data_IF_549725736223
#
_entry.id   IF_549725736223
#
_cell.length_a   1.000
_cell.length_b   1.000
_cell.length_c   1.000
_cell.angle_alpha   90.00
_cell.angle_beta   90.00
_cell.angle_gamma   90.00
#
_symmetry.space_group_name_H-M   'P 1'
#
loop_
_entity.id
_entity.type
_entity.pdbx_description
1 polymer ?
#
# COMPACT_ATOMS: atom_id res chain seq x y z
N UNK A 1 23.61 -46.98 2.94
CA UNK A 1 22.23 -46.14 2.27
C UNK A 1 21.80 -45.46 3.31
N UNK A 2 22.27 -44.33 3.01
CA UNK A 2 21.50 -43.23 3.99
C UNK A 2 21.30 -41.90 3.29
N UNK A 3 20.03 -42.00 2.66
CA UNK A 3 19.11 -40.95 2.36
C UNK A 3 17.79 -40.77 2.82
N UNK A 4 17.35 -39.56 3.53
CA UNK A 4 16.35 -39.36 3.64
C UNK A 4 15.94 -38.70 5.04
N UNK A 5 16.58 -37.39 4.63
CA UNK A 5 16.12 -36.58 6.30
C UNK A 5 16.10 -35.04 5.59
N UNK A 6 16.04 -34.32 4.05
CA UNK A 6 16.37 -33.50 3.71
C UNK A 6 15.11 -33.03 2.65
N UNK A 7 14.04 -33.08 2.69
CA UNK A 7 12.67 -32.78 1.75
C UNK A 7 11.61 -32.52 2.76
N UNK A 8 11.83 -32.47 4.08
CA UNK A 8 10.06 -32.13 4.64
C UNK A 8 10.37 -31.03 5.62
N UNK A 9 11.21 -29.77 5.38
CA UNK A 9 11.55 -28.02 5.76
C UNK A 9 11.29 -28.03 4.71
N UNK A 10 10.54 -27.75 3.37
CA UNK A 10 10.44 -26.91 2.55
C UNK A 10 8.95 -26.62 1.89
N UNK A 11 8.06 -26.68 2.38
CA UNK A 11 6.83 -26.84 2.00
C UNK A 11 5.24 -26.13 3.27
N UNK A 12 6.49 -25.26 3.86
CA UNK A 12 6.13 -24.18 4.61
C UNK A 12 5.10 -23.19 4.52
N UNK A 13 4.63 -22.66 4.24
CA UNK A 13 4.16 -21.35 3.80
C UNK A 13 3.99 -20.53 4.54
N UNK A 14 4.22 -19.30 5.45
CA UNK A 14 3.91 -18.54 6.29
C UNK A 14 3.12 -17.30 5.38
N UNK A 15 1.94 -17.81 4.99
CA UNK A 15 0.86 -17.04 3.96
C UNK A 15 0.63 -15.88 5.25
N UNK A 16 0.49 -15.96 6.44
CA UNK A 16 0.26 -14.62 7.27
C UNK A 16 1.15 -13.29 7.43
N UNK A 17 2.68 -14.02 7.15
CA UNK A 17 3.35 -12.52 7.15
C UNK A 17 3.53 -12.31 5.55
N UNK A 18 3.33 -12.94 4.46
CA UNK A 18 3.04 -12.39 3.20
C UNK A 18 1.86 -11.52 3.32
N UNK A 19 0.85 -11.82 4.06
CA UNK A 19 -0.55 -10.68 4.04
C UNK A 19 -0.40 -9.57 4.96
N UNK A 20 0.56 -9.51 5.78
CA UNK A 20 0.97 -8.33 7.16
C UNK A 20 2.32 -7.48 6.03
N UNK A 21 2.70 -8.73 5.33
CA UNK A 21 4.20 -7.50 4.32
C UNK A 21 3.41 -7.04 3.14
N UNK A 22 2.68 -7.57 2.85
CA UNK A 22 1.21 -6.73 1.49
C UNK A 22 0.90 -5.60 1.97
N UNK A 23 0.06 -6.07 3.15
CA UNK A 23 -0.60 -4.64 3.99
C UNK A 23 0.31 -3.67 4.57
N UNK A 24 1.48 -3.69 4.88
CA UNK A 24 2.33 -2.66 5.24
C UNK A 24 2.89 -2.34 4.27
N UNK A 25 3.04 -2.81 3.07
CA UNK A 25 4.21 -2.22 1.87
C UNK A 25 3.08 -1.08 1.30
N UNK A 26 1.51 -1.63 1.58
CA UNK A 26 0.78 -0.94 0.65
C UNK A 26 -0.02 0.50 1.40
N UNK A 27 0.19 0.60 2.75
CA UNK A 27 0.38 1.19 3.91
C UNK A 27 0.90 2.37 3.57
N UNK A 28 2.65 2.00 3.87
CA UNK A 28 3.41 3.07 3.61
C UNK A 28 3.71 3.65 2.32
N UNK A 29 3.18 2.86 0.57
CA UNK A 29 2.82 3.33 -0.62
C UNK A 29 1.58 4.57 -0.41
N UNK A 30 0.81 4.07 0.13
CA UNK A 30 -0.42 5.40 0.72
C UNK A 30 -0.09 6.62 1.19
N UNK A 31 1.05 6.24 2.62
CA UNK A 31 1.52 7.50 2.73
C UNK A 31 2.33 8.05 2.16
N UNK A 32 3.63 7.67 1.88
CA UNK A 32 3.98 8.53 0.28
C UNK A 32 3.12 9.22 -0.39
N UNK A 33 2.41 8.64 -0.81
CA UNK A 33 1.64 9.25 -1.67
C UNK A 33 0.39 10.36 -1.40
N UNK A 34 0.43 10.38 -0.03
CA UNK A 34 -0.62 11.08 0.13
C UNK A 34 0.27 12.54 0.58
N UNK A 35 1.87 11.94 0.91
CA UNK A 35 2.54 13.10 1.62
C UNK A 35 2.94 13.88 0.00
N UNK A 36 3.30 13.12 -0.96
CA UNK A 36 3.56 13.59 -2.04
C UNK A 36 2.13 14.52 -3.13
N UNK A 37 1.04 13.93 -2.65
CA UNK A 37 -0.13 14.79 -3.46
C UNK A 37 -0.09 16.25 -2.56
N UNK A 38 -0.03 16.01 -1.16
CA UNK A 38 0.00 17.41 -0.29
C UNK A 38 1.02 18.56 -0.50
N UNK A 39 2.23 18.08 -0.91
CA UNK A 39 3.27 18.53 -1.71
C UNK A 39 3.01 19.04 -2.91
N UNK A 40 2.50 18.34 -3.85
CA UNK A 40 2.17 18.54 -4.90
C UNK A 40 1.01 19.43 -5.33
N UNK A 41 0.31 19.65 -4.61
CA UNK A 41 -1.01 20.08 -4.36
C UNK A 41 -0.66 22.00 -3.90
N UNK A 42 -0.12 21.73 -2.95
CA UNK A 42 0.28 22.84 -2.38
C UNK A 42 1.25 24.38 -3.20
N UNK A 43 2.22 23.39 -4.14
CA UNK A 43 3.21 23.76 -5.34
C UNK A 43 2.43 24.33 -6.67
N UNK A 44 1.47 23.66 -6.68
CA UNK A 44 0.15 23.77 -7.54
C UNK A 44 -0.49 24.88 -7.14
N UNK A 45 -1.32 25.00 -6.20
CA UNK A 45 -2.01 26.26 -5.63
C UNK A 45 -0.87 27.77 -5.82
N UNK A 46 0.17 27.44 -4.89
CA UNK A 46 1.50 28.45 -4.89
C UNK A 46 1.83 29.04 -5.96
N UNK A 47 1.93 28.13 -7.44
CA UNK A 47 2.58 28.54 -8.57
C UNK A 47 1.52 29.52 -9.27
N UNK A 48 0.14 28.84 -9.41
CA UNK A 48 -0.68 29.40 -9.54
C UNK A 48 -1.28 31.00 -9.44
N UNK A 49 -0.82 30.97 -7.86
CA UNK A 49 -1.23 32.40 -7.58
C UNK A 49 -0.27 33.33 -7.66
N UNK A 50 0.79 33.06 -8.13
CA UNK A 50 1.54 34.63 -8.54
C UNK A 50 2.29 34.56 -6.82
N UNK A 51 2.18 34.07 -5.99
CA UNK A 51 2.95 34.50 -4.75
C UNK A 51 4.22 34.69 -4.52
N UNK A 52 5.00 33.67 -5.02
CA UNK A 52 6.33 33.56 -5.33
C UNK A 52 6.91 34.55 -6.53
N UNK A 53 6.40 34.95 -7.01
CA UNK A 53 6.94 36.37 -8.07
C UNK A 53 6.50 37.70 -7.00
N UNK A 54 5.93 37.89 -6.13
CA UNK A 54 5.24 39.41 -5.24
C UNK A 54 6.35 39.41 -4.17
N UNK A 55 7.19 38.21 -3.46
CA UNK A 55 7.71 38.07 -2.80
C UNK A 55 9.20 38.57 -2.65
N UNK A 56 9.73 39.22 -1.51
CA UNK A 56 10.38 39.76 -1.06
C UNK A 56 11.70 38.14 -1.02
N UNK A 57 12.86 38.81 -1.36
CA UNK A 57 14.28 37.37 -1.29
C UNK A 57 14.24 36.41 0.15
N UNK A 58 14.23 37.97 1.61
CA UNK A 58 14.21 37.39 2.82
C UNK A 58 13.08 36.75 3.74
N UNK A 59 11.68 37.03 2.47
CA UNK A 59 10.44 36.14 3.06
C UNK A 59 10.24 34.98 2.30
N UNK A 60 10.82 34.74 1.24
CA UNK A 60 10.77 33.39 0.95
C UNK A 60 12.04 32.87 0.97
N UNK A 61 13.18 32.73 1.57
CA UNK A 61 13.87 32.18 2.31
C UNK A 61 13.29 32.00 3.65
N UNK A 62 12.47 32.92 5.06
CA UNK A 62 12.21 32.57 5.72
C UNK A 62 10.67 31.36 5.40
N UNK A 63 9.93 31.32 4.45
CA UNK A 63 9.26 30.22 3.85
C UNK A 63 9.51 29.63 3.56
N UNK A 64 10.69 28.87 3.41
CA UNK A 64 11.29 28.07 3.06
C UNK A 64 11.72 27.17 3.69
N UNK A 65 12.48 27.92 4.74
CA UNK A 65 12.87 27.48 6.26
C UNK A 65 11.57 26.63 6.58
N UNK A 66 10.42 27.64 6.97
CA UNK A 66 9.44 27.36 7.87
C UNK A 66 8.58 26.08 7.36
N UNK A 67 8.43 25.96 5.78
CA UNK A 67 8.36 24.98 5.10
C UNK A 67 8.74 23.87 5.19
N UNK A 68 10.12 23.72 5.59
CA UNK A 68 10.86 22.36 5.74
C UNK A 68 10.63 21.60 6.81
N UNK A 69 10.50 23.04 7.98
CA UNK A 69 10.05 22.91 9.32
C UNK A 69 9.19 21.92 9.42
N UNK A 70 8.03 22.35 8.64
CA UNK A 70 6.75 21.95 8.69
C UNK A 70 6.86 20.40 8.06
N UNK A 71 7.07 20.50 6.98
CA UNK A 71 7.28 19.12 6.60
C UNK A 71 8.13 18.37 6.60
N UNK A 72 8.99 18.50 7.72
CA UNK A 72 9.52 17.29 8.42
C UNK A 72 8.66 17.08 9.86
N UNK A 73 7.77 17.76 10.68
CA UNK A 73 7.25 17.30 11.54
C UNK A 73 5.86 16.84 11.23
N UNK A 74 5.49 16.74 9.68
CA UNK A 74 4.08 15.70 8.91
C UNK A 74 4.68 14.67 8.44
N UNK A 75 6.60 14.32 8.52
CA UNK A 75 7.16 13.13 8.09
C UNK A 75 7.09 12.53 9.44
N UNK A 76 7.61 12.81 10.84
CA UNK A 76 7.42 12.37 11.79
C UNK A 76 6.27 12.22 12.23
N UNK A 77 5.55 12.72 11.78
CA UNK A 77 3.82 12.25 12.32
C UNK A 77 2.94 10.89 11.64
N UNK A 78 3.53 10.65 10.20
CA UNK A 78 3.14 9.83 8.92
C UNK A 78 4.10 8.70 9.77
N UNK A 79 5.50 8.71 10.30
CA UNK A 79 6.05 7.53 10.56
C UNK A 79 5.66 6.78 12.10
N UNK A 80 5.00 8.08 12.94
CA UNK A 80 4.62 7.78 14.17
C UNK A 80 3.31 6.92 13.70
N UNK A 81 2.36 7.32 13.30
CA UNK A 81 0.99 6.74 12.90
C UNK A 81 1.37 5.35 12.16
N UNK A 82 2.29 5.20 11.55
CA UNK A 82 2.54 3.94 10.94
C UNK A 82 3.23 3.08 11.55
N UNK A 83 4.65 3.46 12.69
CA UNK A 83 4.60 2.47 13.50
C UNK A 83 3.18 1.77 14.27
N UNK A 84 1.79 3.08 15.00
CA UNK A 84 0.86 2.39 15.55
C UNK A 84 0.04 1.59 14.67
N UNK A 85 0.16 2.31 13.51
CA UNK A 85 -0.53 1.53 12.70
C UNK A 85 -0.45 0.10 12.09
N UNK A 86 1.04 -0.26 12.15
CA UNK A 86 1.63 -1.70 11.87
C UNK A 86 1.02 -2.71 13.12
N UNK A 87 1.18 -2.04 14.15
CA UNK A 87 0.85 -2.58 15.80
C UNK A 87 -0.02 -3.41 15.55
N UNK A 88 -0.87 -2.31 14.90
CA UNK A 88 -2.74 -3.07 14.99
C UNK A 88 -2.98 -3.85 13.64
N UNK A 89 -2.43 -3.52 12.54
CA UNK A 89 -2.57 -4.29 11.01
C UNK A 89 -2.61 -5.96 11.51
N UNK A 90 -1.52 -6.31 12.58
CA UNK A 90 -1.09 -8.00 12.89
C UNK A 90 -2.42 -8.60 13.85
N UNK A 91 -3.24 -7.67 14.18
CA UNK A 91 -4.23 -8.43 15.00
C UNK A 91 -5.64 -7.99 14.14
N UNK A 92 -5.56 -7.08 13.16
CA UNK A 92 -6.94 -6.97 11.98
C UNK A 92 -6.85 -8.01 10.87
N UNK A 93 -5.60 -8.12 10.70
CA UNK A 93 -5.73 -8.66 9.00
C UNK A 93 -5.66 -10.41 9.04
N UNK A 94 -5.11 -11.06 10.75
CA UNK A 94 -4.88 -12.61 11.00
C UNK A 94 -5.79 -12.46 12.41
N UNK A 95 -6.71 -13.44 12.35
CA UNK A 95 -7.25 -13.99 14.04
C UNK A 95 -6.97 -15.59 14.30
N UNK A 96 -6.48 -14.87 15.60
CA UNK A 96 -5.28 -15.76 16.61
C UNK A 96 -5.19 -17.19 16.28
N UNK A 97 -4.51 -17.63 15.54
CA UNK A 97 -3.60 -19.04 15.15
C UNK A 97 -3.53 -19.62 13.69
N UNK A 98 -3.58 -18.22 12.83
CA UNK A 98 -3.22 -18.75 11.40
C UNK A 98 -1.59 -18.81 10.93
N UNK A 99 -0.60 -18.79 11.77
CA UNK A 99 0.92 -18.60 12.01
C UNK A 99 1.76 -19.49 10.91
N UNK A 100 1.01 -20.49 10.83
CA UNK A 100 1.92 -21.19 9.99
C UNK A 100 0.96 -22.47 9.54
N UNK A 101 0.76 -22.41 7.91
CA UNK A 101 -0.38 -23.64 7.45
C UNK A 101 0.15 -24.28 6.23
N UNK A 102 -0.07 -25.73 6.46
CA UNK A 102 1.02 -26.78 5.29
C UNK A 102 -0.04 -26.71 4.38
N UNK A 103 1.00 -26.32 3.46
CA UNK A 103 0.35 -26.35 1.63
C UNK A 103 0.17 -27.29 1.33
N UNK A 104 0.28 -28.76 2.20
CA UNK A 104 -0.40 -29.87 1.46
C UNK A 104 -1.57 -30.13 1.48
N UNK A 105 -2.29 -29.35 2.49
CA UNK A 105 -3.88 -29.82 2.33
C UNK A 105 -4.45 -29.03 0.99
N UNK A 106 -5.31 -29.52 0.24
CA UNK A 106 -5.53 -29.00 -0.65
C UNK A 106 -6.58 -27.59 -0.68
N UNK A 107 -7.49 -27.69 0.55
CA UNK A 107 -8.32 -26.38 0.87
C UNK A 107 -6.99 -25.24 0.97
N UNK A 108 -6.08 -25.58 1.48
CA UNK A 108 -5.20 -23.97 1.85
C UNK A 108 -4.60 -23.54 0.47
N UNK A 109 -4.26 -24.90 -0.40
CA UNK A 109 -3.37 -24.52 -1.56
C UNK A 109 -4.11 -23.77 -2.51
N UNK A 110 -5.32 -24.26 -2.57
CA UNK A 110 -6.13 -23.74 -3.71
C UNK A 110 -6.81 -21.97 -3.01
N UNK A 111 -6.99 -21.61 -1.47
CA UNK A 111 -7.37 -20.78 -1.11
C UNK A 111 -5.96 -19.19 -1.27
N UNK A 112 -4.58 -20.01 -1.27
CA UNK A 112 -3.39 -19.10 -1.79
C UNK A 112 -3.47 -18.84 -3.10
N UNK A 113 -3.90 -19.87 -4.11
CA UNK A 113 -3.81 -19.04 -5.19
C UNK A 113 -4.90 -18.73 -5.68
N UNK A 114 -5.74 -18.23 -5.28
CA UNK A 114 -6.72 -17.08 -5.56
C UNK A 114 -6.72 -16.24 -4.78
N UNK A 115 -6.39 -16.59 -4.19
CA UNK A 115 -5.39 -15.02 -3.42
C UNK A 115 -4.54 -14.62 -4.45
N UNK A 116 -3.10 -15.27 -4.50
CA UNK A 116 -2.20 -14.53 -5.43
C UNK A 116 -2.85 -14.49 -7.05
N UNK A 117 -4.11 -15.17 -7.41
CA UNK A 117 -4.53 -14.84 -8.91
C UNK A 117 -5.14 -13.26 -8.71
N UNK A 118 -6.02 -13.14 -7.40
CA UNK A 118 -7.07 -12.05 -7.13
C UNK A 118 -6.45 -10.96 -7.24
N UNK A 119 -5.13 -11.00 -6.34
CA UNK A 119 -4.41 -9.49 -6.42
C UNK A 119 -3.69 -8.99 -7.28
N UNK A 120 -3.28 -10.13 -8.12
CA UNK A 120 -2.29 -10.13 -9.02
C UNK A 120 -3.39 -9.41 -10.59
N UNK A 121 -4.44 -9.43 -10.72
CA UNK A 121 -5.52 -9.54 -11.81
C UNK A 121 -5.93 -8.26 -11.47
N UNK A 122 -6.13 -7.35 -9.79
CA UNK A 122 -5.95 -6.38 -9.42
C UNK A 122 -5.55 -5.31 -9.92
N UNK A 123 -4.55 -5.53 -9.74
CA UNK A 123 -3.01 -4.40 -9.84
C UNK A 123 -2.61 -4.62 -11.20
N UNK A 124 -3.36 -5.82 -12.27
CA UNK A 124 -2.67 -5.58 -13.89
C UNK A 124 -4.36 -4.48 -14.28
N UNK A 125 -5.49 -4.81 -13.80
CA UNK A 125 -6.80 -3.94 -14.10
C UNK A 125 -6.56 -2.21 -13.42
N UNK A 126 -6.33 -2.35 -12.14
CA UNK A 126 -5.97 -0.97 -11.47
C UNK A 126 -5.23 -0.26 -11.96
N UNK A 127 -3.80 -0.83 -12.29
CA UNK A 127 -2.83 0.21 -13.09
C UNK A 127 -3.19 0.20 -14.35
N UNK A 128 -3.85 -0.86 -15.69
CA UNK A 128 -4.29 -0.57 -16.66
C UNK A 128 -5.42 0.48 -16.99
N UNK A 129 -6.38 0.24 -15.58
CA UNK A 129 -7.15 1.75 -15.50
C UNK A 129 -6.94 2.84 -15.45
N UNK A 130 -6.04 3.17 -14.16
CA UNK A 130 -5.33 4.16 -13.86
C UNK A 130 -4.43 4.86 -14.97
N UNK A 131 -3.85 4.07 -15.85
CA UNK A 131 -2.85 4.57 -17.19
C UNK A 131 -4.48 4.84 -18.15
N UNK A 132 -5.21 4.25 -18.52
CA UNK A 132 -6.48 4.91 -19.11
C UNK A 132 -6.97 6.08 -18.46
N UNK A 133 -7.13 6.74 -17.33
CA UNK A 133 -7.40 7.62 -17.22
C UNK A 133 -6.48 8.77 -16.78
N UNK A 134 -5.30 8.65 -16.62
CA UNK A 134 -3.98 9.49 -16.51
C UNK A 134 -4.12 9.48 -18.48
N UNK A 135 -4.45 8.82 -19.19
CA UNK A 135 -3.92 9.42 -20.77
C UNK A 135 -4.94 9.58 -21.14
N UNK A 136 -6.60 9.83 -20.91
CA UNK A 136 -7.60 10.88 -21.47
C UNK A 136 -7.64 11.81 -20.56
N UNK A 137 -7.86 12.19 -19.01
CA UNK A 137 -7.77 12.84 -18.30
C UNK A 137 -6.76 13.59 -17.77
N UNK A 138 -6.23 13.45 -17.16
CA UNK A 138 -4.45 13.57 -16.69
C UNK A 138 -3.65 13.89 -17.46
N UNK A 139 -3.70 13.43 -19.00
CA UNK A 139 -1.62 13.68 -19.71
C UNK A 139 -1.59 15.27 -20.25
N UNK A 140 -3.04 15.91 -20.60
CA UNK A 140 -2.96 17.25 -21.20
C UNK A 140 -2.74 17.75 -19.71
N UNK A 141 -3.30 17.90 -18.70
CA UNK A 141 -3.44 19.02 -17.82
C UNK A 141 -1.67 18.82 -17.29
N UNK A 142 -1.30 17.21 -17.11
CA UNK A 142 0.31 16.77 -16.42
C UNK A 142 1.51 17.61 -17.25
N UNK A 143 1.09 17.96 -18.71
CA UNK A 143 1.59 18.62 -19.38
C UNK A 143 2.06 19.82 -19.27
N UNK A 144 1.08 20.81 -18.62
CA UNK A 144 0.97 22.44 -18.24
C UNK A 144 1.65 22.66 -16.83
N UNK A 145 1.72 21.81 -15.87
CA UNK A 145 2.63 22.14 -14.38
C UNK A 145 3.31 20.56 -14.25
N UNK A 146 4.53 20.27 -13.75
CA UNK A 146 5.27 19.49 -13.06
C UNK A 146 4.35 18.98 -11.99
N UNK A 147 4.04 19.96 -11.39
CA UNK A 147 2.62 20.04 -9.72
C UNK A 147 2.05 18.92 -10.10
N UNK A 148 1.05 19.43 -11.48
CA UNK A 148 0.03 18.94 -11.65
C UNK A 148 -0.01 17.15 -11.86
N UNK A 149 1.67 16.79 -12.39
CA UNK A 149 1.79 15.53 -12.70
C UNK A 149 1.88 14.52 -11.09
N UNK A 150 2.70 15.34 -10.24
CA UNK A 150 2.80 15.12 -9.09
C UNK A 150 1.61 14.82 -8.50
N UNK A 151 0.58 15.29 -8.39
CA UNK A 151 -0.77 15.50 -7.72
C UNK A 151 -1.38 14.01 -8.86
N UNK A 152 -1.23 13.69 -10.35
CA UNK A 152 -2.13 12.68 -11.10
C UNK A 152 -1.58 11.51 -10.27
N UNK A 153 0.10 11.32 -10.57
CA UNK A 153 0.72 9.98 -9.85
C UNK A 153 0.28 10.11 -8.32
N UNK A 154 0.64 10.58 -7.34
CA UNK A 154 0.13 10.63 -5.96
C UNK A 154 -1.48 9.96 -6.17
N UNK A 155 -2.40 10.44 -6.68
CA UNK A 155 -3.73 10.00 -6.89
C UNK A 155 -3.72 8.57 -7.53
N UNK A 156 -2.81 8.39 -8.45
CA UNK A 156 -2.86 6.93 -9.06
C UNK A 156 -2.76 5.74 -7.86
N UNK A 157 -1.24 6.04 -7.13
CA UNK A 157 -0.54 5.26 -6.12
C UNK A 157 -1.64 5.14 -5.06
N UNK A 158 -2.32 6.22 -4.50
CA UNK A 158 -3.66 6.37 -3.25
C UNK A 158 -4.42 5.38 -3.82
N UNK A 159 -5.04 5.72 -5.07
CA UNK A 159 -6.55 4.17 -5.26
C UNK A 159 -5.81 2.79 -5.26
N UNK A 160 -4.39 2.81 -5.75
CA UNK A 160 -4.12 1.58 -6.13
C UNK A 160 -4.00 1.08 -5.22
N UNK A 161 -3.19 1.51 -4.20
CA UNK A 161 -2.77 0.60 -2.55
C UNK A 161 -4.00 0.61 -1.81
N UNK A 162 -5.19 1.39 -2.20
CA UNK A 162 -6.60 1.48 -1.37
C UNK A 162 -7.50 -0.28 -1.95
N UNK A 163 -6.76 -0.14 -3.22
CA UNK A 163 -7.65 -1.32 -3.70
C UNK A 163 -6.99 -2.54 -3.19
N UNK A 164 -5.61 -2.72 -3.12
CA UNK A 164 -5.04 -3.23 -2.65
C UNK A 164 -5.12 -3.87 -1.17
N UNK A 165 -5.42 -2.64 -0.23
CA UNK A 165 -5.70 -3.05 0.94
C UNK A 165 -6.98 -3.43 1.66
N UNK A 166 -8.21 -3.11 0.57
CA UNK A 166 -9.46 -3.43 0.53
C UNK A 166 -9.60 -5.40 0.21
N UNK A 167 -8.97 -5.87 -0.58
CA UNK A 167 -8.73 -6.90 -1.28
C UNK A 167 -8.09 -8.00 -0.12
N UNK A 168 -7.01 -7.43 0.53
CA UNK A 168 -6.56 -7.76 1.51
C UNK A 168 -7.28 -7.92 2.73
N UNK A 169 -7.85 -7.24 3.15
CA UNK A 169 -8.91 -7.39 4.33
C UNK A 169 -10.13 -8.74 4.21
N UNK A 170 -10.37 -8.63 2.90
CA UNK A 170 -11.63 -8.77 2.05
C UNK A 170 -11.58 -10.69 2.20
N UNK A 171 -9.82 -11.14 1.69
CA UNK A 171 -9.56 -12.21 1.61
C UNK A 171 -8.85 -12.71 2.87
N UNK A 172 -8.34 -12.10 3.66
CA UNK A 172 -7.82 -12.30 4.73
C UNK A 172 -8.86 -13.10 5.41
N UNK A 173 -9.63 -12.11 5.86
CA UNK A 173 -11.22 -12.48 6.87
C UNK A 173 -11.60 -13.80 6.02
N UNK A 174 -11.75 -14.09 4.42
CA UNK A 174 -12.41 -15.48 4.14
C UNK A 174 -11.09 -16.50 4.05
N UNK A 175 -10.08 -16.22 3.84
CA UNK A 175 -9.11 -17.36 4.13
C UNK A 175 -9.26 -18.02 5.63
N UNK A 176 -9.05 -16.87 6.63
CA UNK A 176 -9.26 -17.28 8.02
C UNK A 176 -10.66 -18.07 7.94
N UNK A 177 -11.60 -17.93 7.95
CA UNK A 177 -12.83 -18.37 7.78
C UNK A 177 -12.89 -19.83 7.52
N UNK A 178 -12.08 -20.07 6.03
CA UNK A 178 -12.10 -21.43 5.54
C UNK A 178 -10.94 -22.63 6.32
N UNK A 179 -9.74 -21.61 6.63
CA UNK A 179 -8.59 -22.02 7.32
C UNK A 179 -9.40 -22.89 8.85
N UNK A 180 -10.28 -22.13 9.02
CA UNK A 180 -10.90 -22.82 10.57
C UNK A 180 -11.67 -24.17 10.09
N UNK A 181 -12.50 -23.89 8.82
CA UNK A 181 -13.83 -24.95 8.91
C UNK A 181 -12.71 -25.80 8.64
N UNK A 182 -11.85 -26.22 7.56
CA UNK A 182 -11.04 -27.03 6.67
C UNK A 182 -10.44 -27.70 8.27
N UNK A 183 -9.85 -27.42 9.16
CA UNK A 183 -9.07 -27.43 10.47
C UNK A 183 -10.03 -28.40 11.30
N UNK A 184 -10.89 -27.57 11.85
CA UNK A 184 -12.14 -28.23 12.44
C UNK A 184 -12.90 -29.54 12.41
N UNK A 185 -12.73 -29.90 10.51
CA UNK A 185 -13.67 -31.04 10.38
C UNK A 185 -12.17 -31.99 10.26
N UNK A 186 -11.50 -32.01 10.73
CA UNK A 186 -9.74 -33.07 11.02
C UNK A 186 -10.00 -33.66 12.51
N UNK A 187 -10.38 -32.48 13.23
CA UNK A 187 -10.58 -33.38 14.80
C UNK A 187 -11.75 -33.66 15.00
#
# INVERSE_FOLDING_TARGET
>A
MTDSKADDESELLDVGSLFRGTATITLVAEIVAAMMLLGSGTAFIISRSGLIEALEFDVAVFLLLLGSMITLFIFLGAIGFFVRFNRKIGGVVIGEGIGEVDLKKPGVKTVVIIYGLAVGLILIMGVYGYYLIYKYFFADLAQTSLSFLGISISVGILVMAFLVQVVIITLGRTATTIIRKVLAEDD
#
